data_IF_669399759243
#
_entry.id   IF_669399759243
#
_cell.length_a   1.000
_cell.length_b   1.000
_cell.length_c   1.000
_cell.angle_alpha   90.00
_cell.angle_beta   90.00
_cell.angle_gamma   90.00
#
_symmetry.space_group_name_H-M   'P 1'
#
loop_
_entity.id
_entity.type
_entity.pdbx_description
1 polymer ?
#
# COMPACT_ATOMS: atom_id res chain seq x y z
N UNK A 1 -17.11 9.81 -6.16
CA UNK A 1 -16.45 10.19 -4.98
C UNK A 1 -15.18 10.53 -5.74
N UNK A 2 -14.81 12.10 -5.73
CA UNK A 2 -13.55 12.66 -6.16
C UNK A 2 -13.03 12.98 -4.88
N UNK A 3 -11.80 12.41 -4.94
CA UNK A 3 -10.81 12.15 -3.96
C UNK A 3 -10.25 13.21 -4.12
N UNK A 4 -10.27 14.70 -3.27
CA UNK A 4 -9.83 15.42 -3.23
C UNK A 4 -8.68 15.77 -2.52
N UNK A 5 -7.60 16.40 -3.79
CA UNK A 5 -6.82 16.40 -3.61
C UNK A 5 -5.88 17.21 -3.29
N UNK A 6 -5.55 17.62 -1.65
CA UNK A 6 -4.63 18.51 -1.05
C UNK A 6 -3.25 18.83 -1.49
N UNK A 7 -3.04 20.13 -2.56
CA UNK A 7 -1.83 20.78 -3.43
C UNK A 7 -1.66 21.82 -1.94
N UNK A 8 -0.90 21.21 -1.28
CA UNK A 8 0.34 22.40 -0.32
C UNK A 8 0.60 23.42 -1.33
N UNK A 9 1.17 24.36 -0.71
CA UNK A 9 1.82 25.84 -1.08
C UNK A 9 3.23 25.15 -1.66
N UNK A 10 3.81 25.92 -2.24
CA UNK A 10 5.05 25.90 -3.11
C UNK A 10 6.37 25.97 -2.09
N UNK A 11 6.34 26.67 -1.28
CA UNK A 11 7.17 26.54 -0.26
C UNK A 11 7.14 25.77 0.94
N UNK A 12 6.03 25.27 0.59
CA UNK A 12 5.36 23.83 1.97
C UNK A 12 5.75 22.25 1.37
N UNK A 13 5.94 22.23 -0.32
CA UNK A 13 6.36 21.19 -1.33
C UNK A 13 7.67 21.38 -1.01
N UNK A 14 8.11 22.30 -1.07
CA UNK A 14 10.15 22.22 -0.88
C UNK A 14 10.37 22.21 0.38
N UNK A 15 9.85 22.55 1.55
CA UNK A 15 9.99 22.38 3.24
C UNK A 15 10.00 20.16 3.57
N UNK A 16 8.53 19.89 2.87
CA UNK A 16 8.44 18.72 2.76
C UNK A 16 9.32 17.80 2.37
N UNK A 17 9.77 18.23 0.94
CA UNK A 17 11.00 17.27 0.25
C UNK A 17 12.23 17.40 0.95
N UNK A 18 12.92 18.95 1.61
CA UNK A 18 13.65 18.58 1.90
C UNK A 18 14.08 17.60 3.55
N UNK A 19 12.72 17.76 4.47
CA UNK A 19 12.65 16.75 5.41
C UNK A 19 12.62 15.90 5.26
N UNK A 20 11.85 15.38 4.17
CA UNK A 20 12.04 13.94 3.58
C UNK A 20 13.32 13.29 3.23
N UNK A 21 13.96 13.83 2.66
CA UNK A 21 15.57 13.89 1.87
C UNK A 21 15.97 13.59 3.44
N UNK A 22 16.43 13.91 4.52
CA UNK A 22 16.73 13.67 5.60
C UNK A 22 16.34 12.54 6.35
N UNK A 23 15.16 12.24 6.55
CA UNK A 23 14.70 11.23 7.26
C UNK A 23 14.26 10.17 6.89
N UNK A 24 14.19 10.21 5.28
CA UNK A 24 13.44 8.68 4.73
C UNK A 24 14.63 7.88 4.69
N UNK A 25 15.99 7.40 4.77
CA UNK A 25 16.99 7.17 4.84
C UNK A 25 17.34 6.27 6.30
N UNK A 26 16.55 7.24 7.74
CA UNK A 26 16.65 6.73 8.70
C UNK A 26 15.50 5.01 8.77
N UNK A 27 14.36 5.34 8.32
CA UNK A 27 13.36 4.55 7.75
C UNK A 27 13.62 3.28 7.23
N UNK A 28 14.10 3.67 6.20
CA UNK A 28 14.69 2.75 4.58
C UNK A 28 15.61 1.69 4.92
N UNK A 29 16.28 2.20 5.69
CA UNK A 29 17.22 0.89 6.39
C UNK A 29 16.60 0.41 7.07
N UNK A 30 15.00 0.63 7.87
CA UNK A 30 14.52 -0.50 8.78
C UNK A 30 13.05 -1.37 7.68
N UNK A 31 12.52 -0.84 7.11
CA UNK A 31 11.82 -1.28 6.10
C UNK A 31 11.55 -2.56 5.53
N UNK A 32 10.57 -3.10 5.76
CA UNK A 32 11.18 -5.11 5.40
C UNK A 32 11.30 -4.81 3.82
N UNK A 33 11.46 -5.89 3.42
CA UNK A 33 11.66 -6.11 1.73
C UNK A 33 10.38 -6.72 1.10
N UNK A 34 9.18 -6.87 1.40
CA UNK A 34 8.08 -6.82 1.53
C UNK A 34 7.36 -5.55 0.75
N UNK A 35 7.79 -4.86 1.38
CA UNK A 35 6.99 -3.37 0.91
C UNK A 35 7.38 -2.49 0.29
N UNK A 36 7.25 -2.15 -0.79
CA UNK A 36 7.17 -1.93 -2.63
C UNK A 36 6.70 -0.47 -2.43
N UNK A 37 5.64 -0.01 -1.79
CA UNK A 37 4.88 1.43 -2.60
C UNK A 37 5.58 2.14 -1.94
N UNK A 38 6.01 3.54 -3.24
CA UNK A 38 6.86 4.70 -2.51
C UNK A 38 8.19 4.68 -1.94
N UNK A 39 8.68 3.64 -2.13
CA UNK A 39 10.23 3.58 -1.91
C UNK A 39 11.29 3.64 -2.96
N UNK A 40 12.66 4.34 -2.25
CA UNK A 40 13.69 4.92 -3.62
C UNK A 40 14.15 2.94 -4.05
N UNK A 41 14.46 3.12 -5.21
CA UNK A 41 14.74 1.46 -5.94
C UNK A 41 14.10 0.63 -5.49
N UNK A 42 12.68 0.82 -5.05
CA UNK A 42 11.59 -0.08 -5.21
C UNK A 42 10.71 0.23 -5.73
N UNK A 43 9.80 -1.01 -6.63
CA UNK A 43 8.42 -0.95 -7.32
C UNK A 43 7.76 -2.21 -7.99
N UNK A 44 6.42 -1.24 -8.48
CA UNK A 44 5.44 -2.68 -8.64
C UNK A 44 6.27 -3.14 -9.41
N UNK A 45 7.04 -3.57 -10.48
CA UNK A 45 7.62 -4.71 -11.44
C UNK A 45 8.35 -5.81 -10.16
N UNK A 46 8.75 -4.87 -8.91
CA UNK A 46 9.60 -6.16 -7.77
C UNK A 46 8.68 -7.00 -7.25
N UNK A 47 7.29 -6.23 -7.22
CA UNK A 47 6.00 -6.61 -6.16
C UNK A 47 5.39 -7.39 -7.05
N UNK A 48 5.48 -7.80 -8.11
CA UNK A 48 5.07 -8.46 -9.20
C UNK A 48 5.40 -9.39 -9.40
N UNK A 49 7.25 -9.59 -9.38
CA UNK A 49 7.99 -10.54 -9.49
C UNK A 49 8.09 -11.11 -8.08
N UNK A 50 7.94 -11.07 -7.08
CA UNK A 50 7.81 -11.46 -5.48
C UNK A 50 6.63 -12.10 -5.51
N UNK A 51 5.68 -11.64 -6.17
CA UNK A 51 4.46 -12.56 -5.81
C UNK A 51 4.32 -13.53 -6.76
N UNK A 52 5.04 -13.82 -8.11
CA UNK A 52 4.95 -14.37 -8.97
C UNK A 52 6.42 -15.75 -8.29
N UNK A 53 7.03 -15.29 -7.97
CA UNK A 53 8.24 -16.25 -7.15
C UNK A 53 7.38 -16.94 -6.54
N UNK A 54 6.73 -16.41 -5.16
CA UNK A 54 6.23 -17.10 -3.87
C UNK A 54 4.96 -17.74 -4.38
N UNK A 55 3.89 -17.37 -4.96
CA UNK A 55 2.67 -18.37 -5.47
C UNK A 55 3.54 -19.92 -6.27
N UNK A 56 4.22 -19.66 -7.18
CA UNK A 56 5.65 -20.39 -7.52
C UNK A 56 5.92 -21.61 -6.42
N UNK A 57 6.05 -21.05 -5.62
CA UNK A 57 7.02 -21.74 -4.74
C UNK A 57 6.14 -22.76 -3.69
N UNK A 58 4.57 -22.41 -4.09
CA UNK A 58 3.38 -23.26 -3.14
C UNK A 58 2.68 -22.19 -2.00
N UNK A 59 2.70 -20.61 -1.83
CA UNK A 59 2.21 -19.86 -1.19
C UNK A 59 1.25 -19.62 -2.26
N UNK A 60 0.47 -20.41 -1.83
CA UNK A 60 -1.25 -20.32 -2.99
C UNK A 60 -2.29 -20.06 -3.05
N UNK A 61 -2.12 -19.88 -1.30
CA UNK A 61 -3.45 -18.99 -0.57
C UNK A 61 -3.49 -17.78 -0.36
N UNK A 62 -4.36 -17.08 -1.13
CA UNK A 62 -4.31 -15.46 -1.23
C UNK A 62 -5.02 -14.57 -0.42
N UNK A 63 -4.68 -13.87 0.51
CA UNK A 63 -5.81 -12.67 1.04
C UNK A 63 -4.79 -11.71 0.27
N UNK A 64 -6.39 -10.88 0.01
CA UNK A 64 -6.50 -9.70 -1.22
C UNK A 64 -6.96 -8.66 -0.43
N UNK A 65 -5.82 -7.97 0.03
CA UNK A 65 -6.66 -7.10 1.21
C UNK A 65 -6.67 -5.65 1.22
N UNK A 66 -7.87 -4.73 1.25
CA UNK A 66 -8.16 -3.94 0.96
C UNK A 66 -8.19 -2.80 2.30
N UNK A 67 -7.74 -1.71 2.57
CA UNK A 67 -8.00 -1.09 3.78
C UNK A 67 -8.97 0.32 3.25
N UNK A 68 -10.08 0.33 4.50
CA UNK A 68 -10.81 1.41 4.33
C UNK A 68 -10.45 2.51 4.37
N UNK A 69 -10.45 3.53 3.84
CA UNK A 69 -10.20 5.10 3.44
C UNK A 69 -8.85 5.50 4.45
N UNK A 70 -7.88 3.97 3.53
CA UNK A 70 -6.69 4.56 4.85
C UNK A 70 -5.93 5.86 5.29
N UNK A 71 -5.56 6.89 4.07
CA UNK A 71 -5.32 7.51 3.89
C UNK A 71 -6.17 9.05 5.20
N UNK A 72 -7.30 8.36 5.14
CA UNK A 72 -7.94 9.27 5.86
C UNK A 72 -8.39 8.96 7.59
N UNK A 73 -7.55 8.10 7.61
CA UNK A 73 -7.61 6.99 8.89
C UNK A 73 -6.42 7.19 9.78
N UNK A 74 -5.34 7.55 9.10
CA UNK A 74 -4.36 7.42 9.96
C UNK A 74 -3.84 8.72 11.00
N UNK A 75 -4.18 7.85 12.30
CA UNK A 75 -3.74 8.72 13.83
C UNK A 75 -2.52 9.25 13.79
N UNK A 76 -3.01 10.73 13.95
CA UNK A 76 -1.25 11.45 13.85
C UNK A 76 -1.02 11.62 15.41
N UNK A 77 -1.61 11.24 15.91
CA UNK A 77 -0.83 10.78 17.86
C UNK A 77 0.02 9.47 17.73
N UNK A 78 -0.45 8.35 16.99
CA UNK A 78 0.49 7.31 16.70
C UNK A 78 0.93 7.40 15.86
N UNK A 79 1.47 7.98 14.46
CA UNK A 79 2.55 8.41 13.77
C UNK A 79 3.35 9.05 14.18
N UNK A 80 3.53 9.88 14.86
CA UNK A 80 4.04 10.90 15.61
C UNK A 80 4.67 10.21 17.17
N UNK A 81 4.27 9.28 17.58
CA UNK A 81 4.51 8.22 18.01
C UNK A 81 6.16 7.42 17.86
N UNK A 82 5.42 6.91 16.48
CA UNK A 82 5.91 6.16 15.74
C UNK A 82 7.59 6.78 15.18
N UNK A 83 7.10 8.27 14.98
CA UNK A 83 7.97 8.75 14.13
C UNK A 83 9.46 9.28 15.44
N UNK A 84 8.86 9.65 16.46
CA UNK A 84 9.91 9.99 17.57
C UNK A 84 10.93 8.39 18.15
N UNK A 85 10.42 7.33 17.37
CA UNK A 85 11.38 6.18 17.65
C UNK A 85 12.61 6.26 17.14
N UNK A 86 12.52 7.31 15.89
CA UNK A 86 13.78 7.41 15.18
C UNK A 86 14.35 8.87 14.88
N UNK A 87 13.45 9.86 15.02
CA UNK A 87 13.45 10.89 14.92
C UNK A 87 13.49 11.53 16.56
N UNK A 88 14.77 12.19 16.85
CA UNK A 88 15.49 12.90 17.89
C UNK A 88 14.91 14.41 17.74
N UNK A 89 14.93 15.07 17.06
CA UNK A 89 14.93 16.62 16.59
C UNK A 89 13.26 17.25 16.90
N UNK A 90 13.22 18.04 17.78
CA UNK A 90 11.88 18.70 18.34
C UNK A 90 10.80 19.18 17.11
N UNK A 91 12.38 19.85 16.50
CA UNK A 91 11.90 21.06 15.45
C UNK A 91 11.24 20.60 13.97
N UNK A 92 12.11 19.48 13.71
CA UNK A 92 11.56 18.46 12.50
C UNK A 92 9.97 17.65 12.98
N UNK A 93 9.76 17.29 14.24
CA UNK A 93 9.08 16.42 14.93
C UNK A 93 7.62 17.96 14.68
N UNK A 94 8.12 18.99 15.31
CA UNK A 94 6.97 20.07 15.07
C UNK A 94 6.47 20.20 14.11
N UNK A 95 7.49 20.28 12.74
CA UNK A 95 7.19 20.65 11.63
C UNK A 95 5.73 19.43 10.65
N UNK A 96 6.55 18.70 11.37
CA UNK A 96 5.64 17.27 10.31
C UNK A 96 4.34 17.44 11.29
N UNK A 97 3.98 17.68 12.38
CA UNK A 97 2.82 17.72 13.03
C UNK A 97 2.10 18.47 12.90
N UNK A 98 2.56 20.22 12.43
CA UNK A 98 2.41 21.25 11.72
C UNK A 98 1.47 20.77 10.07
N UNK A 99 2.04 20.21 9.43
CA UNK A 99 1.49 19.66 8.03
C UNK A 99 0.65 18.68 7.93
N UNK A 100 0.54 17.75 9.29
CA UNK A 100 -0.32 16.81 9.31
C UNK A 100 -1.98 18.21 9.99
N UNK A 101 -1.46 18.64 11.10
CA UNK A 101 -2.62 19.50 11.44
C UNK A 101 -3.49 20.58 10.71
N UNK A 102 -2.48 21.04 9.46
CA UNK A 102 -2.26 22.07 8.39
C UNK A 102 -3.90 21.75 7.50
N UNK A 103 -4.61 20.98 7.74
CA UNK A 103 -6.34 21.06 7.30
C UNK A 103 -5.92 20.66 5.95
N UNK A 104 -7.68 20.05 5.40
CA UNK A 104 -7.86 19.98 4.12
C UNK A 104 -8.30 20.90 4.18
N UNK A 105 -8.20 21.99 2.89
CA UNK A 105 -9.42 22.93 2.09
C UNK A 105 -10.56 21.92 1.38
N UNK A 106 -12.11 22.03 1.91
CA UNK A 106 -13.04 20.84 1.09
C UNK A 106 -13.75 22.36 1.10
N UNK A 107 -14.11 22.04 -0.30
CA UNK A 107 -15.06 23.02 -0.56
C UNK A 107 -15.28 24.65 -0.23
N UNK A 108 -13.80 24.77 -0.42
CA UNK A 108 -14.04 26.74 -0.33
C UNK A 108 -13.56 26.92 1.65
N UNK A 109 -14.19 25.90 2.26
CA UNK A 109 -14.15 26.06 4.08
C UNK A 109 -12.75 25.32 4.25
N UNK A 110 -12.17 25.95 5.36
CA UNK A 110 -10.55 25.11 5.97
C UNK A 110 -11.24 24.34 7.16
N UNK A 111 -11.33 23.19 7.42
CA UNK A 111 -11.43 21.80 8.23
C UNK A 111 -10.35 21.68 8.73
N UNK A 112 -9.72 21.75 10.37
CA UNK A 112 -8.54 21.51 10.58
C UNK A 112 -8.88 19.58 10.56
N UNK A 113 -7.98 18.86 10.49
CA UNK A 113 -7.46 17.57 10.20
C UNK A 113 -7.22 16.45 11.45
N UNK A 114 -8.24 16.57 12.48
CA UNK A 114 -7.87 15.59 13.71
C UNK A 114 -6.96 14.15 13.07
N UNK A 115 -7.66 13.97 11.50
CA UNK A 115 -7.09 12.06 11.20
C UNK A 115 -6.93 12.72 10.14
N UNK A 116 -5.54 11.70 9.50
CA UNK A 116 -5.66 11.83 8.16
C UNK A 116 -4.36 12.41 7.70
N UNK A 117 -3.57 11.89 6.20
CA UNK A 117 -2.22 12.54 5.77
C UNK A 117 -3.31 12.80 4.49
N UNK A 118 -2.39 14.70 4.17
CA UNK A 118 -2.69 15.12 2.95
C UNK A 118 -2.70 14.48 1.64
N UNK A 119 -3.72 13.78 0.61
CA UNK A 119 -3.80 13.14 -0.29
C UNK A 119 -2.61 13.89 -1.06
N UNK A 120 -1.95 14.00 -1.40
CA UNK A 120 -0.95 14.77 -2.73
C UNK A 120 0.09 16.06 -2.10
N UNK A 121 0.62 16.25 -0.78
CA UNK A 121 1.73 16.52 -0.29
C UNK A 121 2.97 15.50 0.23
N UNK A 122 4.15 16.32 -0.50
CA UNK A 122 5.14 15.61 -0.67
C UNK A 122 5.68 13.93 0.18
N UNK A 123 5.21 14.70 1.39
CA UNK A 123 5.82 13.73 2.67
C UNK A 123 4.82 12.55 3.06
N UNK A 124 3.43 12.23 2.58
CA UNK A 124 2.63 11.79 3.09
C UNK A 124 3.05 10.31 2.28
N UNK A 125 3.24 10.11 1.21
CA UNK A 125 4.07 8.90 0.67
C UNK A 125 4.83 7.93 1.97
N UNK A 126 5.99 8.38 2.49
CA UNK A 126 6.42 8.53 3.66
C UNK A 126 6.01 8.44 4.98
N UNK A 127 5.48 9.08 5.34
CA UNK A 127 4.23 9.30 6.60
C UNK A 127 3.27 7.39 6.56
N UNK A 128 2.60 7.20 5.87
CA UNK A 128 1.40 6.15 5.40
C UNK A 128 2.74 4.92 5.69
N UNK A 129 3.91 4.87 4.81
CA UNK A 129 4.61 3.73 5.02
C UNK A 129 5.21 3.73 6.49
N UNK A 130 5.67 4.43 7.16
CA UNK A 130 5.61 4.73 8.92
C UNK A 130 4.74 3.76 9.55
N UNK A 131 3.91 4.30 8.66
CA UNK A 131 2.30 4.09 9.70
C UNK A 131 1.97 2.83 9.95
N UNK A 132 2.71 1.83 8.51
CA UNK A 132 2.02 0.27 8.39
C UNK A 132 3.14 -0.15 8.70
N UNK A 133 4.45 0.39 8.75
CA UNK A 133 5.88 -0.52 8.89
C UNK A 133 5.27 -1.40 10.33
N UNK A 134 4.78 -1.12 11.57
CA UNK A 134 4.90 -2.24 12.18
C UNK A 134 3.69 -3.20 12.07
N UNK A 135 3.15 -3.46 11.55
CA UNK A 135 2.44 -4.43 10.56
C UNK A 135 3.62 -5.24 9.84
N UNK A 136 3.89 -4.79 9.02
CA UNK A 136 4.95 -5.56 7.95
C UNK A 136 6.12 -6.43 9.26
N UNK A 137 6.56 -5.54 10.48
CA UNK A 137 7.68 -6.43 11.47
C UNK A 137 6.79 -7.11 12.27
N UNK A 138 5.61 -7.03 12.81
CA UNK A 138 4.85 -7.99 13.42
C UNK A 138 4.59 -9.03 12.63
N UNK A 139 4.10 -9.14 11.53
CA UNK A 139 3.54 -9.61 10.71
C UNK A 139 4.93 -11.19 10.53
N UNK A 140 6.24 -10.07 10.09
CA UNK A 140 7.16 -11.05 9.51
C UNK A 140 7.75 -11.88 10.96
N UNK A 141 7.62 -11.41 12.02
CA UNK A 141 8.19 -11.98 13.41
C UNK A 141 6.98 -13.20 13.66
N UNK A 142 6.02 -12.98 13.83
CA UNK A 142 4.80 -13.84 14.46
C UNK A 142 4.08 -14.34 13.19
N UNK A 143 4.64 -14.49 12.25
CA UNK A 143 3.75 -15.23 11.20
C UNK A 143 4.68 -16.02 9.74
N UNK A 144 5.38 -16.90 10.08
CA UNK A 144 6.77 -17.33 9.27
C UNK A 144 5.99 -18.03 7.95
N UNK A 145 5.32 -19.10 8.04
CA UNK A 145 4.53 -19.90 7.04
C UNK A 145 3.75 -18.69 5.57
N UNK A 146 3.90 -16.88 6.00
CA UNK A 146 3.58 -16.16 4.89
C UNK A 146 4.00 -15.13 4.22
N UNK A 147 3.88 -14.77 3.48
CA UNK A 147 4.81 -13.85 2.33
C UNK A 147 3.72 -12.56 2.58
N UNK A 148 4.09 -11.50 2.91
CA UNK A 148 3.39 -10.36 2.90
C UNK A 148 3.74 -9.19 2.16
N UNK A 149 2.90 -8.97 0.79
CA UNK A 149 3.29 -7.89 -0.09
C UNK A 149 2.40 -6.90 0.11
N UNK A 150 2.94 -5.40 -0.05
CA UNK A 150 2.61 -4.36 0.02
C UNK A 150 2.99 -3.23 -0.92
N UNK A 151 2.19 -2.70 -0.52
CA UNK A 151 2.35 -1.28 -2.11
C UNK A 151 1.62 -0.54 -1.47
N UNK A 152 2.03 0.91 -0.69
CA UNK A 152 1.64 1.47 0.00
C UNK A 152 0.41 0.51 1.17
N UNK A 153 -1.04 1.34 0.69
CA UNK A 153 -2.42 0.85 1.09
C UNK A 153 -3.08 -0.83 0.75
N UNK A 154 -2.48 -0.80 -0.42
CA UNK A 154 -2.79 -2.65 -1.47
C UNK A 154 -1.74 -3.38 -0.59
N UNK A 155 -2.14 -4.34 0.06
CA UNK A 155 -1.90 -5.57 0.29
C UNK A 155 -2.22 -6.93 0.19
N UNK A 156 -1.27 -7.71 0.08
CA UNK A 156 -1.44 -8.93 -0.41
C UNK A 156 -0.98 -9.96 0.56
N UNK A 157 -1.17 -11.44 1.50
CA UNK A 157 -0.44 -11.62 2.04
C UNK A 157 -0.96 -13.39 1.57
N UNK A 158 -0.05 -14.02 0.86
CA UNK A 158 0.47 -15.84 0.60
C UNK A 158 0.84 -16.23 1.35
N UNK A 159 -0.20 -17.64 1.77
CA UNK A 159 -0.40 -18.52 2.80
C UNK A 159 0.09 -19.61 1.60
N UNK A 160 0.85 -20.64 2.72
CA UNK A 160 1.28 -22.02 2.18
C UNK A 160 0.51 -22.67 2.67
N UNK A 161 0.79 -23.44 4.33
CA UNK A 161 0.25 -24.15 4.64
C UNK A 161 -1.39 -24.15 5.11
N UNK A 162 -1.64 -23.26 6.26
CA UNK A 162 -3.25 -23.09 6.61
C UNK A 162 -4.07 -22.06 5.96
N UNK A 163 -5.28 -22.73 6.12
CA UNK A 163 -6.42 -22.05 5.53
C UNK A 163 -6.10 -20.45 5.72
N UNK A 164 -5.80 -19.25 4.71
CA UNK A 164 -6.03 -17.41 5.10
C UNK A 164 -6.75 -17.52 5.94
N UNK A 165 -8.24 -17.85 5.61
CA UNK A 165 -9.51 -17.09 7.05
C UNK A 165 -8.31 -17.45 8.44
N UNK A 166 -7.57 -18.43 8.62
CA UNK A 166 -6.99 -18.38 10.18
C UNK A 166 -5.94 -17.39 10.49
N UNK A 167 -5.51 -16.62 9.88
CA UNK A 167 -4.84 -15.47 10.44
C UNK A 167 -5.66 -13.87 9.78
N UNK A 168 -6.83 -13.90 9.45
CA UNK A 168 -7.76 -12.85 9.30
C UNK A 168 -8.05 -12.19 11.07
N UNK A 169 -8.24 -12.84 11.84
CA UNK A 169 -8.71 -12.12 13.12
C UNK A 169 -7.34 -11.67 13.56
N UNK A 170 -5.72 -12.63 13.31
CA UNK A 170 -4.79 -11.61 13.70
C UNK A 170 -4.20 -10.72 12.75
N UNK A 171 -4.50 -10.48 11.36
CA UNK A 171 -4.96 -9.48 10.50
C UNK A 171 -5.41 -8.37 11.16
N UNK A 172 -6.66 -8.25 11.87
CA UNK A 172 -7.54 -7.51 12.35
C UNK A 172 -6.93 -7.04 13.44
N UNK A 173 -6.51 -7.98 13.76
CA UNK A 173 -6.03 -7.48 15.68
C UNK A 173 -4.74 -6.58 15.57
N UNK A 174 -3.80 -6.77 14.61
CA UNK A 174 -2.81 -5.92 14.47
C UNK A 174 -3.26 -4.23 13.73
N UNK A 175 -4.40 -4.65 12.25
CA UNK A 175 -4.53 -3.10 12.15
C UNK A 175 -5.64 -2.69 12.84
N UNK A 176 -6.48 -2.92 13.75
CA UNK A 176 -7.11 -2.08 15.04
C UNK A 176 -6.16 -1.61 16.08
N UNK A 177 -4.69 -2.24 16.34
CA UNK A 177 -3.79 -1.37 17.19
C UNK A 177 -3.18 -0.49 16.12
N UNK A 178 -3.01 -0.35 14.62
CA UNK A 178 -3.01 0.64 14.02
C UNK A 178 -4.03 1.56 13.83
N UNK A 179 -5.75 1.51 14.61
CA UNK A 179 -6.46 2.42 14.44
C UNK A 179 -7.12 2.24 12.43
N UNK A 180 -6.59 1.33 12.07
CA UNK A 180 -6.94 1.44 10.50
C UNK A 180 -7.91 0.09 10.67
N UNK A 181 -9.15 0.36 9.66
CA UNK A 181 -10.38 -0.74 9.21
C UNK A 181 -9.91 -1.47 8.17
N UNK A 182 -10.45 -2.63 8.01
CA UNK A 182 -10.55 -3.45 6.84
C UNK A 182 -11.34 -3.18 6.04
N UNK A 183 -11.29 -3.18 4.87
CA UNK A 183 -12.67 -3.05 4.01
C UNK A 183 -13.18 -4.23 3.78
N UNK A 184 -14.01 -4.86 4.29
CA UNK A 184 -14.61 -6.22 4.51
C UNK A 184 -15.26 -6.52 2.61
N UNK A 185 -15.90 -5.63 2.30
CA UNK A 185 -16.29 -5.68 0.47
C UNK A 185 -15.67 -5.95 -0.47
N UNK A 186 -14.15 -5.39 -0.47
CA UNK A 186 -13.45 -5.85 -1.20
C UNK A 186 -12.25 -6.58 -0.76
N UNK A 187 -11.98 -6.55 0.48
CA UNK A 187 -11.19 -7.95 0.83
C UNK A 187 -11.48 -9.35 0.48
N UNK A 188 -10.44 -10.35 0.07
CA UNK A 188 -11.01 -11.34 -0.52
C UNK A 188 -10.07 -12.53 -0.08
N UNK A 189 -10.76 -13.37 0.03
CA UNK A 189 -9.79 -14.81 0.21
C UNK A 189 -9.85 -15.61 -0.80
N UNK A 190 -8.62 -15.76 -1.94
CA UNK A 190 -8.92 -17.04 -3.07
C UNK A 190 -7.82 -17.54 -3.93
N UNK A 191 -7.64 -18.57 -4.17
CA UNK A 191 -6.51 -19.71 -4.35
C UNK A 191 -6.27 -18.69 -5.49
N UNK A 192 -4.25 -19.08 -5.51
CA UNK A 192 -3.86 -18.27 -7.02
C UNK A 192 -4.26 -19.17 -7.64
N UNK A 193 -5.34 -20.50 -7.71
CA UNK A 193 -5.22 -21.47 -9.16
C UNK A 193 -6.81 -20.26 -9.74
N UNK A 194 -7.72 -19.81 -8.76
CA UNK A 194 -8.25 -19.07 -9.14
C UNK A 194 -7.96 -17.74 -10.02
N UNK A 195 -7.22 -17.25 -9.39
CA UNK A 195 -6.50 -16.40 -9.44
C UNK A 195 -6.83 -14.71 -8.95
N UNK A 196 -6.29 -13.81 -9.08
CA UNK A 196 -6.35 -12.66 -8.09
C UNK A 196 -5.72 -11.03 -8.91
N UNK A 197 -5.95 -10.25 -8.41
CA UNK A 197 -5.43 -9.11 -9.19
C UNK A 197 -4.80 -8.11 -7.80
N UNK A 198 -3.89 -8.22 -9.00
CA UNK A 198 -2.96 -6.81 -7.99
C UNK A 198 -2.28 -5.70 -8.44
N UNK A 199 -2.17 -4.51 -8.60
CA UNK A 199 -1.82 -3.41 -8.73
C UNK A 199 -2.25 -3.11 -10.33
N UNK A 200 -3.12 -3.74 -10.83
CA UNK A 200 -3.56 -3.95 -12.08
C UNK A 200 -3.17 -5.07 -13.07
N UNK A 201 -2.35 -6.23 -12.57
CA UNK A 201 -2.28 -7.20 -13.09
C UNK A 201 -2.56 -8.64 -12.29
N UNK A 202 -3.35 -9.61 -13.33
CA UNK A 202 -4.08 -10.56 -12.96
C UNK A 202 -2.78 -11.44 -12.62
N UNK A 203 -3.13 -12.41 -11.55
CA UNK A 203 -1.98 -13.04 -11.03
C UNK A 203 -2.62 -14.77 -11.44
N UNK A 204 -2.51 -16.02 -11.67
CA UNK A 204 -3.08 -17.21 -11.54
C UNK A 204 -1.78 -18.67 -11.84
N UNK A 205 -2.21 -19.12 -10.72
CA UNK A 205 -1.16 -20.13 -11.23
C UNK A 205 -1.80 -21.45 -11.53
N UNK A 206 -0.81 -22.14 -12.51
CA UNK A 206 -1.42 -22.79 -13.59
C UNK A 206 -0.32 -24.03 -13.90
N UNK A 207 -0.78 -25.06 -14.15
CA UNK A 207 -0.35 -25.88 -14.88
C UNK A 207 0.94 -25.83 -16.05
N UNK A 208 2.35 -26.22 -16.37
CA UNK A 208 3.30 -25.36 -17.19
C UNK A 208 2.25 -26.51 -18.59
N UNK A 209 2.77 -25.90 -20.01
CA UNK A 209 2.13 -26.37 -21.00
C UNK A 209 3.00 -27.77 -21.32
N UNK A 210 4.68 -27.75 -21.02
CA UNK A 210 5.78 -28.55 -20.74
C UNK A 210 5.54 -29.88 -19.89
N UNK A 211 4.80 -29.68 -18.84
CA UNK A 211 5.01 -30.73 -17.95
C UNK A 211 3.85 -30.27 -16.90
N UNK A 212 2.54 -30.96 -17.17
CA UNK A 212 1.25 -30.55 -16.02
C UNK A 212 1.67 -31.28 -14.94
N UNK A 213 2.67 -32.16 -14.69
CA UNK A 213 2.80 -31.93 -13.08
C UNK A 213 3.50 -30.58 -12.26
N UNK A 214 4.18 -29.91 -13.11
CA UNK A 214 4.66 -28.77 -12.66
C UNK A 214 3.78 -27.59 -12.49
N UNK A 215 3.67 -26.49 -11.95
CA UNK A 215 2.57 -25.31 -12.11
C UNK A 215 3.10 -24.33 -11.53
N UNK A 216 3.12 -22.77 -12.84
CA UNK A 216 3.66 -21.76 -12.37
C UNK A 216 2.58 -20.49 -12.03
N UNK A 217 3.41 -19.46 -11.49
CA UNK A 217 2.16 -17.93 -11.58
C UNK A 217 2.55 -17.44 -12.73
N UNK A 218 1.75 -17.47 -13.78
CA UNK A 218 1.66 -16.85 -14.96
C UNK A 218 0.62 -15.47 -14.67
N UNK A 219 1.63 -14.28 -14.74
CA UNK A 219 0.81 -12.88 -15.21
C UNK A 219 0.14 -12.57 -16.07
N UNK A 220 -1.12 -11.25 -16.38
CA UNK A 220 -1.03 -10.44 -17.40
C UNK A 220 -1.98 -9.39 -16.81
N UNK A 221 -1.96 -7.75 -17.83
CA UNK A 221 -2.96 -6.95 -17.40
C UNK A 221 -4.15 -7.33 -16.83
N UNK A 222 -4.55 -6.79 -16.06
CA UNK A 222 -6.00 -7.39 -15.46
C UNK A 222 -7.18 -6.55 -15.97
N UNK A 223 -8.44 -7.56 -16.39
CA UNK A 223 -9.44 -6.91 -17.12
C UNK A 223 -10.03 -5.67 -17.08
N UNK A 224 -9.41 -5.16 -15.67
CA UNK A 224 -9.59 -3.57 -15.11
C UNK A 224 -8.77 -2.61 -15.87
N UNK A 225 -7.35 -3.16 -16.67
CA UNK A 225 -6.80 -2.57 -16.76
C UNK A 225 -6.60 -2.39 -18.11
N UNK A 226 -7.08 -3.51 -18.70
CA UNK A 226 -6.97 -3.77 -20.52
C UNK A 226 -8.57 -2.86 -20.82
N UNK A 227 -9.47 -2.67 -20.07
CA UNK A 227 -10.52 -1.37 -20.13
C UNK A 227 -10.04 -0.74 -19.79
N UNK A 228 -9.60 0.30 -19.10
CA UNK A 228 -8.52 1.73 -18.84
C UNK A 228 -8.03 2.03 -20.03
N UNK A 229 -7.07 1.25 -20.84
CA UNK A 229 -6.56 1.46 -21.71
C UNK A 229 -7.58 1.49 -23.27
N UNK A 230 -8.46 0.51 -23.40
CA UNK A 230 -9.25 0.87 -24.71
C UNK A 230 -10.13 1.80 -24.31
N UNK A 231 -10.26 2.20 -23.21
CA UNK A 231 -11.08 3.74 -22.54
C UNK A 231 -10.73 5.01 -23.56
N UNK A 232 -9.17 4.93 -22.52
CA UNK A 232 -8.32 5.86 -23.26
C UNK A 232 -7.86 5.97 -24.62
N UNK A 233 -7.52 4.79 -25.33
CA UNK A 233 -7.44 4.89 -26.74
C UNK A 233 -8.60 5.22 -27.71
N UNK A 234 -9.90 4.64 -26.82
CA UNK A 234 -11.26 5.40 -27.70
C UNK A 234 -11.67 6.77 -27.89
N UNK A 235 -11.34 7.63 -26.71
CA UNK A 235 -11.14 8.62 -26.28
C UNK A 235 -10.44 9.86 -27.38
N UNK A 236 -8.87 9.38 -27.48
CA UNK A 236 -7.98 9.97 -28.35
C UNK A 236 -8.71 9.63 -29.87
N UNK A 237 -9.17 8.46 -30.58
CA UNK A 237 -9.80 8.43 -31.39
C UNK A 237 -10.88 9.44 -31.87
N UNK A 238 -11.76 9.34 -30.81
CA UNK A 238 -13.29 10.01 -31.01
C UNK A 238 -12.77 11.89 -30.79
N UNK A 239 -11.31 11.87 -30.53
CA UNK A 239 -10.86 13.42 -30.29
C UNK A 239 -10.59 13.54 -31.83
N UNK A 240 -10.02 12.28 -32.56
CA UNK A 240 -9.14 13.07 -33.77
C UNK A 240 -10.16 12.50 -35.55
N UNK A 241 -11.37 12.32 -34.75
CA UNK A 241 -12.35 12.54 -35.64
C UNK A 241 -13.75 13.34 -36.06
N UNK A 242 -13.32 14.27 -35.55
CA UNK A 242 -13.57 16.14 -35.86
C UNK A 242 -12.37 17.30 -35.68
#
# INVERSE_FOLDING_TARGET
MQFALTVPGVKDRVAQAAVRIVIEPLFEASFRPGSYGFRPKRGVKQAIYDIRKWVTYGYDKVIDLDLKSYFDTISHELLMKLMRRRVRDPRVLRLIRRWLRAGVMHEGAWEETLIGSPQGAVISPLLSNIYLHPLDLCWEREVKATKMIRYADDLVVLCRWKPPETYMPKLRQFLARLRVTVNEDKTRIVAAREGFDFLGVHFRKQPTRRDPQRSFCYCWPSRRSMQRIRDKVKAILDRNML
#
